data_IF_667539626640
#
_entry.id   IF_667539626640
#
_cell.length_a   1.000
_cell.length_b   1.000
_cell.length_c   1.000
_cell.angle_alpha   90.00
_cell.angle_beta   90.00
_cell.angle_gamma   90.00
#
_symmetry.space_group_name_H-M   'P 1'
#
loop_
_entity.id
_entity.type
_entity.pdbx_description
1 polymer ?
#
# COMPACT_ATOMS: atom_id res chain seq x y z
N UNK A 1 14.68 3.45 -13.58
CA UNK A 1 15.32 2.86 -14.34
C UNK A 1 16.67 2.23 -13.86
N UNK A 2 17.07 3.22 -13.22
CA UNK A 2 18.45 2.21 -12.99
C UNK A 2 18.44 1.15 -11.75
N UNK A 3 17.94 0.62 -11.29
CA UNK A 3 17.14 -0.23 -9.92
C UNK A 3 17.16 -1.92 -10.86
N UNK A 4 16.32 -1.88 -12.07
CA UNK A 4 16.43 -2.98 -12.61
C UNK A 4 17.53 -3.79 -13.12
N UNK A 5 18.49 -2.88 -13.39
CA UNK A 5 19.48 -3.44 -14.09
C UNK A 5 20.61 -3.87 -13.08
N UNK A 6 20.64 -3.45 -11.93
CA UNK A 6 21.42 -3.48 -10.48
C UNK A 6 21.09 -5.16 -10.16
N UNK A 7 19.78 -4.89 -9.89
CA UNK A 7 19.17 -6.67 -9.60
C UNK A 7 19.39 -7.97 -10.30
N UNK A 8 19.64 -7.46 -11.58
CA UNK A 8 19.90 -8.64 -12.57
C UNK A 8 21.38 -9.22 -12.48
N UNK A 9 22.27 -8.07 -12.04
CA UNK A 9 23.61 -8.50 -12.04
C UNK A 9 24.33 -8.91 -10.14
N UNK A 10 22.91 -9.33 -9.24
CA UNK A 10 23.87 -10.04 -7.97
C UNK A 10 22.14 -10.15 -7.32
N UNK A 11 21.92 -11.61 -7.74
CA UNK A 11 20.43 -12.42 -6.86
C UNK A 11 20.92 -11.83 -5.12
N UNK A 12 21.76 -11.86 -4.50
CA UNK A 12 21.60 -10.96 -3.09
C UNK A 12 20.81 -9.58 -3.44
N UNK A 13 21.07 -9.07 -3.92
CA UNK A 13 20.46 -7.38 -4.23
C UNK A 13 19.30 -7.98 -4.64
N UNK A 14 18.50 -8.33 -5.28
CA UNK A 14 17.47 -8.36 -5.74
C UNK A 14 16.25 -8.46 -4.56
N UNK A 15 16.67 -9.71 -3.79
CA UNK A 15 15.67 -9.82 -2.47
C UNK A 15 15.67 -8.80 -1.28
N UNK A 16 16.58 -7.85 -1.47
CA UNK A 16 16.55 -6.61 -0.70
C UNK A 16 15.37 -5.80 -1.49
N UNK A 17 16.06 -5.58 -2.74
CA UNK A 17 14.85 -4.48 -3.74
C UNK A 17 13.70 -4.81 -3.86
N UNK A 18 13.30 -6.15 -3.63
CA UNK A 18 11.66 -6.55 -3.03
C UNK A 18 11.17 -6.34 -2.00
N UNK A 19 12.43 -6.41 -0.83
CA UNK A 19 11.90 -5.86 0.58
C UNK A 19 11.65 -4.60 0.42
N UNK A 20 12.38 -3.53 -0.10
CA UNK A 20 12.17 -2.29 -0.14
C UNK A 20 10.93 -2.19 -1.16
N UNK A 21 10.88 -2.44 -2.43
CA UNK A 21 9.46 -2.09 -3.27
C UNK A 21 8.31 -2.19 -2.28
N UNK A 22 8.48 -3.66 -1.25
CA UNK A 22 7.15 -3.93 -0.53
C UNK A 22 7.24 -2.85 0.69
N UNK A 23 7.80 -2.41 1.52
CA UNK A 23 8.14 -0.84 2.14
C UNK A 23 7.47 0.09 1.41
N UNK A 24 8.04 -0.19 0.47
CA UNK A 24 7.35 1.28 -0.01
C UNK A 24 6.06 1.75 -0.84
N UNK A 25 5.51 0.17 -1.09
CA UNK A 25 3.94 0.04 -1.34
C UNK A 25 3.25 0.02 -0.35
N UNK A 26 3.63 -0.63 1.26
CA UNK A 26 2.93 -0.29 2.60
C UNK A 26 2.77 1.42 2.57
N UNK A 27 3.49 2.44 2.31
CA UNK A 27 3.83 3.08 2.68
C UNK A 27 2.60 3.97 1.46
N UNK A 28 2.65 4.11 0.40
CA UNK A 28 2.07 4.51 -0.08
C UNK A 28 0.45 4.16 0.10
N UNK A 29 -0.03 2.66 0.33
CA UNK A 29 -1.49 2.91 0.66
C UNK A 29 -1.52 3.97 2.11
N UNK A 30 -0.72 3.73 2.87
CA UNK A 30 -1.18 4.85 4.17
C UNK A 30 -1.00 6.14 3.55
N UNK A 31 -0.62 6.48 3.15
CA UNK A 31 -0.39 8.29 2.46
C UNK A 31 -2.17 8.09 1.99
N UNK A 32 -2.67 7.07 0.71
CA UNK A 32 -3.80 6.99 0.29
C UNK A 32 -4.83 6.92 1.01
N UNK A 33 -4.88 6.31 2.16
CA UNK A 33 -5.86 6.00 3.75
C UNK A 33 -6.13 7.93 3.84
N UNK A 34 -4.76 7.81 4.22
CA UNK A 34 -4.63 9.34 4.69
C UNK A 34 -5.12 10.74 3.90
N UNK A 35 -5.06 10.58 2.58
CA UNK A 35 -5.22 11.32 1.66
C UNK A 35 -7.18 11.39 1.85
N UNK A 36 -7.23 10.12 1.71
CA UNK A 36 -8.76 9.80 1.78
C UNK A 36 -9.69 10.41 2.50
N UNK A 37 -8.93 10.09 3.99
CA UNK A 37 -9.49 10.93 5.08
C UNK A 37 -8.99 12.29 5.23
N UNK A 38 -8.56 13.02 4.65
CA UNK A 38 -8.17 14.19 4.64
C UNK A 38 -8.80 15.03 3.99
N UNK A 39 -9.42 14.08 2.54
CA UNK A 39 -10.47 15.00 1.70
C UNK A 39 -12.07 14.87 2.40
N UNK A 40 -12.12 13.70 2.71
CA UNK A 40 -13.60 13.77 3.75
C UNK A 40 -13.93 14.40 5.05
N UNK A 41 -12.56 14.72 5.41
CA UNK A 41 -12.62 16.03 6.44
C UNK A 41 -12.73 17.35 6.14
N UNK A 42 -11.96 17.53 4.82
CA UNK A 42 -12.37 19.11 4.11
C UNK A 42 -13.96 19.18 4.15
N UNK A 43 -14.16 18.08 3.42
CA UNK A 43 -15.14 18.40 2.78
C UNK A 43 -16.63 18.46 4.32
N UNK A 44 -16.51 18.16 5.48
CA UNK A 44 -17.05 17.77 6.67
C UNK A 44 -17.11 19.37 7.05
N UNK A 45 -15.40 19.74 7.04
CA UNK A 45 -15.63 21.37 7.55
C UNK A 45 -16.17 22.46 6.86
N UNK A 46 -16.04 22.14 5.36
CA UNK A 46 -17.12 23.01 4.35
C UNK A 46 -18.88 22.60 4.24
N UNK A 47 -19.06 21.66 4.63
CA UNK A 47 -20.36 21.78 5.71
C UNK A 47 -21.02 22.01 6.35
N UNK A 48 -19.90 22.03 7.55
CA UNK A 48 -20.58 22.79 8.89
C UNK A 48 -20.18 23.88 8.51
N UNK A 49 -18.92 24.84 7.79
CA UNK A 49 -19.22 26.26 7.92
C UNK A 49 -20.35 26.94 7.10
N UNK A 50 -21.44 25.77 6.35
CA UNK A 50 -22.80 26.25 5.45
C UNK A 50 -23.43 26.13 6.33
N UNK A 51 -23.31 24.87 7.39
CA UNK A 51 -24.65 24.94 8.46
C UNK A 51 -24.74 26.07 9.04
N UNK A 52 -23.60 26.25 9.73
CA UNK A 52 -23.70 27.42 10.91
C UNK A 52 -23.57 28.73 10.22
N UNK A 53 -23.45 29.03 9.01
CA UNK A 53 -23.83 30.13 8.44
C UNK A 53 -25.38 30.63 8.35
N UNK A 54 -25.87 29.47 7.50
CA UNK A 54 -27.52 29.70 7.58
C UNK A 54 -27.96 29.18 9.10
N UNK A 55 -27.74 28.81 10.26
CA UNK A 55 -27.95 28.58 11.44
C UNK A 55 -28.14 30.41 12.20
N UNK A 56 -26.95 31.04 11.91
CA UNK A 56 -27.09 32.54 12.00
C UNK A 56 -27.90 33.58 11.09
N UNK A 57 -28.05 33.02 9.53
CA UNK A 57 -28.76 33.59 8.81
C UNK A 57 -30.26 33.30 8.79
N UNK A 58 -30.47 32.13 9.58
CA UNK A 58 -32.14 31.94 9.80
C UNK A 58 -32.69 32.44 11.45
N UNK A 59 -31.53 32.70 11.93
CA UNK A 59 -31.76 33.44 13.29
C UNK A 59 -31.61 35.48 13.40
N UNK A 60 -31.10 36.09 11.94
CA UNK A 60 -31.08 36.82 11.92
C UNK A 60 -33.00 37.36 10.96
N UNK A 61 -33.32 36.44 10.10
CA UNK A 61 -34.30 36.65 9.65
C UNK A 61 -36.14 36.16 10.71
N UNK A 62 -35.65 35.16 11.13
CA UNK A 62 -36.50 34.62 12.09
C UNK A 62 -36.78 34.79 13.38
N UNK A 63 -35.41 34.98 13.70
CA UNK A 63 -35.38 35.66 15.17
C UNK A 63 -35.61 34.31 16.31
N UNK A 64 -35.46 33.05 15.85
CA UNK A 64 -35.42 31.75 16.29
C UNK A 64 -33.76 30.82 15.51
N UNK A 65 -33.57 30.08 16.35
CA UNK A 65 -32.54 29.21 16.23
C UNK A 65 -32.98 27.60 16.25
N UNK A 66 -32.94 26.85 15.20
CA UNK A 66 -33.54 25.39 15.07
C UNK A 66 -32.14 24.41 15.35
N UNK A 67 -32.13 24.18 16.28
CA UNK A 67 -31.18 23.09 16.81
C UNK A 67 -30.74 22.25 15.49
N UNK A 68 -29.69 22.06 14.79
CA UNK A 68 -29.19 21.23 13.73
C UNK A 68 -28.09 19.41 14.73
N UNK A 69 -28.75 18.38 14.74
CA UNK A 69 -28.19 17.60 14.99
C UNK A 69 -27.01 16.81 13.85
N UNK A 70 -27.24 17.18 12.88
CA UNK A 70 -26.21 17.21 11.36
C UNK A 70 -24.97 18.03 11.92
N UNK A 71 -25.07 19.18 12.29
CA UNK A 71 -23.94 20.30 12.51
C UNK A 71 -23.41 19.54 13.63
N UNK A 72 -24.00 18.64 14.68
CA UNK A 72 -23.14 17.87 16.03
C UNK A 72 -22.81 17.06 15.49
N UNK A 73 -22.84 16.24 14.62
CA UNK A 73 -22.53 14.63 14.00
C UNK A 73 -21.10 15.16 12.95
N UNK A 74 -21.11 15.90 13.04
CA UNK A 74 -20.04 16.82 11.53
C UNK A 74 -18.39 17.13 12.44
N UNK A 75 -18.92 18.05 13.31
CA UNK A 75 -18.27 18.49 14.17
C UNK A 75 -17.73 17.45 15.16
N UNK A 76 -18.62 16.42 15.46
CA UNK A 76 -18.02 15.48 16.66
C UNK A 76 -17.21 14.37 15.43
N UNK A 77 -17.20 14.19 14.84
CA UNK A 77 -15.77 13.72 13.45
C UNK A 77 -15.19 14.46 13.20
N UNK A 78 -15.00 15.82 13.25
CA UNK A 78 -13.78 17.02 12.67
C UNK A 78 -13.16 16.87 14.51
N UNK A 79 -13.46 16.64 15.86
CA UNK A 79 -12.96 16.72 17.09
C UNK A 79 -12.37 15.96 16.93
N UNK A 80 -12.38 14.56 16.78
CA UNK A 80 -11.20 13.19 16.44
C UNK A 80 -10.24 13.36 15.30
N UNK A 81 -9.98 14.14 14.88
CA UNK A 81 -8.62 14.23 13.87
C UNK A 81 -7.73 15.40 15.09
N UNK A 82 -6.53 14.68 15.23
CA UNK A 82 -5.73 15.36 16.19
C UNK A 82 -5.51 16.55 16.03
N UNK A 83 -4.41 16.26 14.42
CA UNK A 83 -5.14 18.01 14.29
C UNK A 83 -6.22 19.26 14.75
N UNK A 84 -7.26 19.07 14.47
CA UNK A 84 -8.33 20.11 14.81
C UNK A 84 -8.71 19.67 15.92
N UNK A 85 -8.25 18.64 16.57
CA UNK A 85 -8.93 18.12 18.07
C UNK A 85 -9.43 19.87 19.37
N UNK A 86 -8.49 20.51 19.19
CA UNK A 86 -8.68 21.49 20.22
C UNK A 86 -9.38 22.73 19.55
N UNK A 87 -9.39 22.97 17.99
CA UNK A 87 -9.73 24.20 17.68
C UNK A 87 -12.02 24.03 17.16
N UNK A 88 -11.75 22.28 16.66
CA UNK A 88 -13.29 21.77 16.84
C UNK A 88 -14.16 21.97 18.07
N UNK A 89 -13.15 21.89 19.20
CA UNK A 89 -13.77 21.85 20.57
C UNK A 89 -14.50 22.95 21.02
N UNK A 90 -13.22 23.52 20.61
CA UNK A 90 -13.72 24.95 21.27
C UNK A 90 -15.02 25.60 20.42
N UNK A 91 -14.93 25.60 18.99
CA UNK A 91 -16.20 25.45 18.22
C UNK A 91 -17.61 24.55 18.77
N UNK A 92 -17.41 23.69 19.08
CA UNK A 92 -18.35 22.96 19.73
C UNK A 92 -18.88 23.34 21.08
N UNK A 93 -17.93 23.87 22.05
CA UNK A 93 -18.62 24.65 22.92
C UNK A 93 -19.37 25.83 22.63
N UNK A 94 -19.09 27.16 21.45
CA UNK A 94 -19.23 28.25 21.30
C UNK A 94 -20.66 27.51 20.86
N UNK A 95 -21.13 26.67 19.48
CA UNK A 95 -22.23 26.31 19.03
C UNK A 95 -23.54 25.85 20.01
N UNK A 96 -22.54 25.08 21.36
CA UNK A 96 -24.00 24.65 22.13
C UNK A 96 -24.05 26.01 23.13
N UNK A 97 -22.98 27.21 23.27
CA UNK A 97 -23.74 28.07 24.11
C UNK A 97 -24.46 29.02 23.17
N UNK A 98 -24.25 29.19 21.90
CA UNK A 98 -25.41 29.20 20.85
C UNK A 98 -26.64 29.03 20.60
N UNK A 99 -26.77 28.08 21.53
CA UNK A 99 -27.74 27.14 21.34
C UNK A 99 -27.99 26.50 19.74
N UNK A 100 -27.21 26.12 19.11
CA UNK A 100 -26.90 25.85 17.61
C UNK A 100 -27.17 24.42 17.41
N UNK A 101 -26.19 23.52 18.22
CA UNK A 101 -26.19 22.46 19.06
C UNK A 101 -26.60 22.04 20.38
N UNK A 102 -26.77 20.76 20.73
CA UNK A 102 -27.10 20.48 21.67
C UNK A 102 -25.93 19.71 22.77
N UNK A 103 -26.13 19.87 23.64
CA UNK A 103 -25.01 19.26 24.49
C UNK A 103 -25.16 17.94 24.93
N UNK A 104 -24.25 17.67 24.26
CA UNK A 104 -23.92 16.17 23.91
C UNK A 104 -22.83 15.89 25.32
N UNK A 105 -23.62 15.50 26.36
CA UNK A 105 -22.63 14.32 27.41
C UNK A 105 -21.99 13.45 26.82
N UNK A 106 -20.68 13.43 26.98
CA UNK A 106 -19.62 12.41 26.41
C UNK A 106 -20.06 10.83 26.41
N UNK A 107 -21.10 10.56 25.50
CA UNK A 107 -21.34 9.34 25.02
C UNK A 107 -20.30 8.58 24.47
N UNK A 108 -19.40 8.02 24.73
CA UNK A 108 -18.19 7.52 23.90
C UNK A 108 -18.71 6.22 23.55
N UNK A 109 -19.26 6.62 22.13
CA UNK A 109 -19.37 5.61 21.53
C UNK A 109 -18.09 5.99 20.24
N UNK A 110 -17.22 5.09 20.77
CA UNK A 110 -15.92 5.31 19.61
C UNK A 110 -16.73 4.66 18.59
N UNK A 111 -16.75 5.49 17.43
CA UNK A 111 -17.02 4.85 16.34
C UNK A 111 -15.78 4.21 15.70
N UNK A 112 -15.41 2.96 16.21
CA UNK A 112 -14.02 2.44 16.29
C UNK A 112 -13.53 1.90 14.77
N UNK A 113 -14.57 1.93 13.79
CA UNK A 113 -14.71 2.02 12.26
C UNK A 113 -13.60 3.07 11.76
N UNK A 114 -13.62 4.02 12.44
CA UNK A 114 -12.46 4.92 11.39
C UNK A 114 -10.73 4.62 12.31
N UNK A 115 -10.21 4.32 13.34
CA UNK A 115 -9.35 3.77 13.52
C UNK A 115 -9.04 2.37 13.84
N UNK A 116 -9.43 1.35 13.74
CA UNK A 116 -9.84 0.01 13.65
C UNK A 116 -8.99 -0.79 11.93
N UNK A 117 -9.19 0.26 11.21
CA UNK A 117 -8.86 -0.03 9.52
C UNK A 117 -6.89 0.16 9.63
N UNK A 118 -6.41 0.40 10.43
CA UNK A 118 -5.08 1.12 10.51
C UNK A 118 -4.41 -0.72 11.14
N UNK A 119 -4.78 -1.28 11.65
CA UNK A 119 -4.09 -2.65 11.86
C UNK A 119 -3.97 -3.27 11.26
N UNK A 120 -4.56 -3.78 9.87
CA UNK A 120 -3.78 -4.90 8.71
C UNK A 120 -4.29 -4.11 7.69
N UNK A 121 -2.98 -3.23 7.52
CA UNK A 121 -3.09 -3.41 5.41
C UNK A 121 -3.22 -5.01 5.19
N UNK A 122 -4.19 -5.14 4.18
CA UNK A 122 -4.11 -6.30 3.21
C UNK A 122 -3.23 -6.68 2.48
N UNK A 123 -1.85 -7.65 2.98
CA UNK A 123 -1.06 -8.03 1.97
C UNK A 123 -1.65 -7.75 0.42
N UNK A 124 -3.01 -8.48 0.04
CA UNK A 124 -3.39 -8.23 -1.23
C UNK A 124 -3.71 -6.90 -1.82
N UNK A 125 -4.20 -5.45 -0.93
CA UNK A 125 -3.91 -4.30 -1.58
C UNK A 125 -2.54 -3.62 -2.13
N UNK A 126 -1.39 -3.86 -0.66
CA UNK A 126 -0.43 -3.87 -1.33
C UNK A 126 0.35 -4.51 -2.66
N UNK A 127 0.20 -5.68 -2.91
CA UNK A 127 1.05 -6.52 -3.74
C UNK A 127 -0.29 -5.80 -5.01
N UNK A 128 -1.72 -5.59 -5.33
CA UNK A 128 -2.41 -5.17 -5.85
C UNK A 128 -1.59 -3.75 -6.50
N UNK A 129 -1.25 -2.84 -5.50
CA UNK A 129 -0.66 -1.48 -5.61
C UNK A 129 0.76 -1.55 -6.43
N UNK A 130 1.89 -3.26 -5.93
CA UNK A 130 2.99 -3.22 -6.41
C UNK A 130 2.83 -3.61 -8.02
N UNK A 131 2.43 -4.32 -8.51
CA UNK A 131 1.54 -4.67 -9.79
C UNK A 131 1.09 -3.87 -10.33
N UNK A 132 0.10 -2.80 -10.11
CA UNK A 132 0.15 -1.63 -10.63
C UNK A 132 0.86 -0.45 -10.98
N UNK A 133 2.16 -0.46 -10.24
CA UNK A 133 3.15 0.52 -10.55
C UNK A 133 4.18 0.02 -11.36
N UNK A 134 4.55 -1.60 -11.01
CA UNK A 134 5.38 -2.28 -11.64
C UNK A 134 5.08 -2.53 -13.01
N UNK A 135 4.06 -2.43 -13.38
CA UNK A 135 3.14 -2.86 -14.42
C UNK A 135 3.53 -4.32 -14.57
N UNK A 136 3.14 -4.87 -13.97
CA UNK A 136 3.55 -6.55 -13.63
C UNK A 136 4.96 -7.10 -13.88
N UNK A 137 6.11 -5.98 -14.01
CA UNK A 137 7.78 -6.21 -14.25
C UNK A 137 8.18 -6.92 -13.10
N UNK A 138 7.71 -7.16 -11.77
CA UNK A 138 7.94 -8.25 -10.75
C UNK A 138 7.44 -9.46 -10.84
N UNK A 139 6.26 -10.00 -11.82
CA UNK A 139 5.92 -11.44 -12.10
C UNK A 139 7.11 -11.95 -12.96
N UNK A 140 7.92 -11.02 -13.79
CA UNK A 140 9.19 -11.57 -14.33
C UNK A 140 10.36 -11.92 -13.58
N UNK A 141 10.49 -11.58 -12.45
CA UNK A 141 11.05 -11.86 -11.88
C UNK A 141 10.66 -13.09 -10.81
N UNK A 142 9.80 -13.43 -10.71
CA UNK A 142 9.46 -14.73 -10.38
C UNK A 142 9.34 -15.43 -10.86
N UNK A 143 9.51 -15.09 -12.18
CA UNK A 143 10.11 -16.09 -13.13
C UNK A 143 11.14 -16.67 -13.36
N UNK A 144 12.16 -16.35 -12.58
CA UNK A 144 13.28 -17.05 -12.35
C UNK A 144 13.36 -18.41 -11.45
N UNK A 145 12.77 -19.36 -12.29
CA UNK A 145 12.79 -20.84 -12.08
C UNK A 145 13.82 -21.01 -11.70
N UNK A 146 14.20 -21.47 -10.85
CA UNK A 146 15.02 -22.41 -10.47
C UNK A 146 15.44 -23.41 -11.50
N UNK A 147 16.48 -22.97 -12.64
CA UNK A 147 16.42 -24.26 -13.44
C UNK A 147 16.65 -25.58 -13.25
N UNK A 148 14.98 -26.22 -13.53
CA UNK A 148 15.12 -27.56 -12.95
C UNK A 148 16.37 -27.99 -13.10
N UNK A 149 16.99 -28.92 -11.72
CA UNK A 149 18.07 -29.49 -11.78
C UNK A 149 17.29 -30.55 -13.50
N UNK A 150 18.76 -30.42 -14.13
CA UNK A 150 18.97 -31.03 -15.37
C UNK A 150 18.07 -32.57 -15.19
N UNK A 151 17.01 -32.60 -15.53
CA UNK A 151 16.38 -33.88 -15.77
C UNK A 151 17.54 -35.15 -16.60
N UNK A 152 17.94 -35.76 -15.91
CA UNK A 152 18.97 -36.75 -16.08
C UNK A 152 18.28 -37.61 -17.48
N UNK A 153 17.89 -36.99 -18.63
CA UNK A 153 17.32 -37.41 -19.72
C UNK A 153 18.37 -39.19 -19.72
N UNK A 154 18.00 -40.43 -20.15
CA UNK A 154 18.82 -41.28 -20.28
C UNK A 154 20.07 -41.40 -21.27
N UNK A 155 21.24 -41.62 -20.76
CA UNK A 155 22.40 -41.33 -21.63
C UNK A 155 21.96 -42.00 -23.00
N UNK A 156 22.66 -41.43 -23.74
CA UNK A 156 22.94 -42.42 -24.95
C UNK A 156 24.16 -42.80 -25.31
N UNK A 157 24.20 -44.30 -24.80
CA UNK A 157 24.74 -45.46 -24.59
C UNK A 157 26.36 -45.39 -26.16
N UNK A 158 25.62 -44.48 -27.41
CA UNK A 158 26.36 -44.46 -28.31
C UNK A 158 27.32 -43.01 -28.38
N UNK A 159 27.33 -42.17 -27.58
CA UNK A 159 28.57 -41.30 -27.59
C UNK A 159 29.59 -41.77 -26.80
N UNK A 160 29.79 -42.44 -25.98
CA UNK A 160 30.89 -43.26 -25.11
C UNK A 160 31.79 -44.44 -26.11
N UNK A 161 31.34 -45.03 -27.48
CA UNK A 161 31.60 -46.14 -28.27
C UNK A 161 32.51 -45.11 -29.00
N UNK A 162 31.95 -43.68 -29.78
CA UNK A 162 32.84 -42.97 -30.58
C UNK A 162 34.10 -42.39 -29.65
N UNK A 163 33.88 -42.07 -28.23
CA UNK A 163 34.84 -41.42 -28.09
C UNK A 163 36.04 -42.45 -27.55
N UNK A 164 35.66 -44.11 -27.13
CA UNK A 164 36.45 -45.03 -27.07
C UNK A 164 37.63 -45.50 -28.87
N UNK A 165 36.55 -45.18 -29.53
CA UNK A 165 37.54 -45.61 -30.72
C UNK A 165 38.35 -44.81 -31.68
N UNK A 166 37.92 -43.37 -31.04
CA UNK A 166 38.79 -42.09 -31.35
C UNK A 166 40.08 -41.98 -30.31
N UNK A 167 39.75 -42.92 -29.52
CA UNK A 167 41.16 -42.36 -28.25
C UNK A 167 42.13 -43.45 -28.71
N UNK A 168 41.48 -45.02 -29.43
CA UNK A 168 42.59 -45.82 -29.92
C UNK A 168 43.11 -45.67 -31.40
N UNK A 169 42.70 -44.99 -32.10
CA UNK A 169 43.06 -43.82 -33.01
C UNK A 169 44.57 -43.07 -32.81
N UNK A 170 43.87 -42.46 -31.81
CA UNK A 170 44.89 -41.40 -31.13
C UNK A 170 45.97 -42.79 -30.45
N UNK A 171 46.00 -43.60 -29.74
CA UNK A 171 47.33 -44.48 -29.54
C UNK A 171 48.05 -44.94 -30.43
N UNK A 172 47.02 -45.68 -31.32
CA UNK A 172 48.24 -46.01 -32.67
C UNK A 172 49.01 -45.18 -33.65
N UNK A 173 48.25 -44.20 -33.63
CA UNK A 173 49.26 -43.15 -34.35
C UNK A 173 50.65 -42.41 -33.84
N UNK A 174 50.31 -42.34 -31.79
CA UNK A 174 51.71 -42.32 -31.06
C UNK A 174 52.76 -43.66 -30.77
N UNK A 175 52.27 -44.70 -31.12
CA UNK A 175 52.93 -45.91 -31.27
C UNK A 175 54.02 -45.98 -32.82
N UNK A 176 53.19 -45.40 -33.48
CA UNK A 176 53.75 -45.71 -35.45
C UNK A 176 54.85 -44.60 -35.48
N UNK A 177 54.82 -43.27 -34.26
CA UNK A 177 56.21 -42.15 -33.73
C UNK A 177 57.05 -43.08 -32.86
N UNK A 178 56.55 -44.07 -32.22
CA UNK A 178 57.57 -44.38 -31.01
C UNK A 178 58.57 -45.65 -31.90
N UNK A 179 58.59 -45.92 -33.28
CA UNK A 179 59.28 -46.90 -33.92
C UNK A 179 60.63 -46.32 -34.83
#
# INVERSE_FOLDING_TARGET
>A
MNSSKRAQRNPSQAKQANMEAKTFARELVRIRKQSTRLHTSRAQLQSVQMQVNEAFSVRKIQGSLKKSTGIMKDVNTLVRMPELNATMRQLSTELVRAGIIEEMVDDAIPNNELLEEEEDEAEEEVDKVLQEILHGKLSQVEGVQPEKPLEEAPEPEDEFADQEATLEQMRGRLEALKS
#
